data_IF_668619396579
#
_entry.id   IF_668619396579
#
_cell.length_a   1.000
_cell.length_b   1.000
_cell.length_c   1.000
_cell.angle_alpha   90.00
_cell.angle_beta   90.00
_cell.angle_gamma   90.00
#
_symmetry.space_group_name_H-M   'P 1'
#
loop_
_entity.id
_entity.type
_entity.pdbx_description
1 polymer ?
#
# COMPACT_ATOMS: atom_id res chain seq x y z
N UNK A 1 16.26 -16.03 7.10
CA UNK A 1 15.68 -15.01 8.03
C UNK A 1 14.02 -15.05 8.09
N UNK A 2 13.05 -15.27 7.05
CA UNK A 2 11.65 -15.65 7.07
C UNK A 2 11.71 -16.48 8.00
N UNK A 3 11.99 -17.74 8.07
CA UNK A 3 11.36 -18.93 8.45
C UNK A 3 11.78 -18.45 9.82
N UNK A 4 13.19 -18.30 10.49
CA UNK A 4 13.43 -18.29 12.02
C UNK A 4 12.41 -17.54 12.74
N UNK A 5 11.93 -16.13 12.08
CA UNK A 5 11.23 -15.19 12.25
C UNK A 5 9.53 -15.87 12.56
N UNK A 6 9.48 -16.79 11.54
CA UNK A 6 8.08 -17.78 11.59
C UNK A 6 8.34 -18.63 12.39
N UNK A 7 9.08 -19.53 12.98
CA UNK A 7 9.52 -20.36 13.61
C UNK A 7 8.92 -19.61 15.02
N UNK A 8 9.78 -18.39 15.50
CA UNK A 8 9.61 -17.19 17.22
C UNK A 8 7.99 -17.20 16.63
N UNK A 9 7.23 -16.53 16.22
CA UNK A 9 5.34 -16.55 15.49
C UNK A 9 4.75 -18.08 16.00
N UNK A 10 5.17 -19.05 15.19
CA UNK A 10 4.63 -20.30 15.87
C UNK A 10 4.74 -20.97 17.38
N UNK A 11 5.82 -20.16 17.88
CA UNK A 11 5.75 -21.09 18.79
C UNK A 11 4.97 -19.94 20.42
N UNK A 12 4.48 -18.93 19.90
CA UNK A 12 3.25 -18.22 20.57
C UNK A 12 2.06 -19.29 20.87
N UNK A 13 1.46 -18.83 22.15
CA UNK A 13 0.55 -19.56 22.65
C UNK A 13 -0.92 -19.57 21.78
N UNK A 14 -0.90 -19.23 20.41
CA UNK A 14 -2.27 -18.93 19.62
C UNK A 14 -1.44 -19.21 18.50
N UNK A 15 -0.10 -19.64 18.01
CA UNK A 15 0.46 -19.84 17.14
C UNK A 15 0.56 -18.81 15.70
N UNK A 16 -0.12 -17.79 15.79
CA UNK A 16 -0.53 -16.98 14.50
C UNK A 16 0.87 -16.67 13.70
N UNK A 17 0.89 -17.21 12.62
CA UNK A 17 1.65 -16.73 11.42
C UNK A 17 2.14 -15.20 11.15
N UNK A 18 3.25 -14.71 11.15
CA UNK A 18 3.66 -13.45 11.10
C UNK A 18 3.83 -13.30 9.31
N UNK A 19 2.87 -12.24 8.25
CA UNK A 19 2.95 -11.73 7.27
C UNK A 19 4.17 -10.52 7.13
N UNK A 20 5.32 -11.30 6.30
CA UNK A 20 6.16 -10.71 6.20
C UNK A 20 6.83 -9.71 4.98
N UNK A 21 6.54 -8.47 4.72
CA UNK A 21 6.34 -7.56 3.64
C UNK A 21 7.58 -6.83 3.36
N UNK A 22 7.73 -6.72 2.00
CA UNK A 22 8.74 -6.10 1.05
C UNK A 22 8.78 -5.33 -0.36
N UNK A 23 9.61 -4.28 -0.54
CA UNK A 23 9.26 -3.38 -1.53
C UNK A 23 10.11 -4.38 -3.06
N UNK A 24 9.32 -4.60 -3.82
CA UNK A 24 9.44 -5.86 -4.71
C UNK A 24 8.56 -5.09 -5.94
N UNK A 25 8.86 -3.52 -6.19
CA UNK A 25 8.30 -2.61 -6.54
C UNK A 25 8.74 -2.32 -8.04
N UNK A 26 9.53 -3.52 -8.64
CA UNK A 26 9.89 -3.83 -9.94
C UNK A 26 11.00 -4.82 -10.27
N UNK A 27 10.08 -6.11 -9.77
CA UNK A 27 11.76 -7.29 -9.37
C UNK A 27 11.23 -7.01 -7.65
N UNK A 28 12.43 -8.05 -7.09
CA UNK A 28 12.51 -8.67 -6.04
C UNK A 28 13.59 -7.66 -5.54
N UNK A 29 13.90 -6.19 -6.10
CA UNK A 29 15.07 -5.42 -6.51
C UNK A 29 15.89 -5.46 -4.55
N UNK A 30 15.56 -6.24 -4.01
CA UNK A 30 16.53 -5.33 -2.78
C UNK A 30 17.19 -7.20 -2.74
N UNK A 31 17.33 -8.18 -3.72
CA UNK A 31 17.62 -9.34 -3.58
C UNK A 31 18.66 -9.36 -4.56
N UNK A 32 20.06 -10.16 -4.23
CA UNK A 32 21.25 -9.90 -5.02
C UNK A 32 20.47 -11.07 -6.28
N UNK A 33 20.70 -10.81 -7.46
CA UNK A 33 20.54 -11.47 -8.47
C UNK A 33 19.02 -11.64 -8.56
N UNK A 34 17.79 -11.26 -8.38
CA UNK A 34 16.60 -10.98 -8.63
C UNK A 34 16.77 -10.29 -10.12
N UNK A 35 15.61 -11.11 -10.96
CA UNK A 35 15.47 -9.71 -12.15
C UNK A 35 14.77 -8.53 -11.66
N UNK A 36 15.23 -7.36 -12.32
CA UNK A 36 14.99 -6.01 -12.06
C UNK A 36 14.45 -5.45 -13.50
N UNK A 37 12.95 -5.01 -13.43
CA UNK A 37 12.13 -4.89 -14.61
C UNK A 37 12.19 -3.46 -14.74
N UNK A 38 11.50 -3.00 -15.42
CA UNK A 38 11.51 -1.60 -15.67
C UNK A 38 10.75 -0.67 -14.51
N UNK A 39 10.91 0.18 -14.27
CA UNK A 39 10.00 0.47 -13.45
C UNK A 39 8.47 1.48 -13.93
N UNK A 40 7.69 1.52 -13.20
CA UNK A 40 6.37 1.56 -13.85
C UNK A 40 6.11 2.42 -14.64
N UNK A 41 6.73 3.72 -14.53
CA UNK A 41 6.70 4.47 -15.96
C UNK A 41 7.09 4.35 -17.46
N UNK A 42 7.66 3.17 -17.79
CA UNK A 42 8.65 2.46 -18.62
C UNK A 42 7.25 1.31 -19.30
N UNK A 43 6.37 0.79 -17.99
CA UNK A 43 5.75 -0.59 -18.71
C UNK A 43 4.51 0.52 -18.38
N UNK A 44 4.44 1.63 -17.91
CA UNK A 44 3.22 2.37 -18.74
C UNK A 44 3.22 2.71 -19.94
N UNK A 45 4.73 3.05 -20.49
CA UNK A 45 4.87 3.10 -22.48
C UNK A 45 4.36 2.17 -22.80
N UNK A 46 4.52 0.84 -22.17
CA UNK A 46 3.98 -0.73 -22.96
C UNK A 46 3.06 -0.59 -23.52
N UNK A 47 1.92 0.20 -22.81
CA UNK A 47 0.64 -0.08 -22.92
C UNK A 47 -0.41 -1.53 -23.00
N UNK A 48 0.56 -1.87 -21.83
CA UNK A 48 0.35 -3.83 -22.43
C UNK A 48 0.06 -4.17 -21.01
N UNK A 49 -1.41 -3.96 -20.85
CA UNK A 49 -1.86 -5.06 -19.18
C UNK A 49 -1.31 -6.35 -19.10
N UNK A 50 -1.32 -7.18 -20.04
CA UNK A 50 -0.83 -8.52 -19.79
C UNK A 50 0.25 -8.61 -19.58
N UNK A 51 1.08 -7.59 -20.37
CA UNK A 51 3.05 -7.64 -19.69
C UNK A 51 2.88 -7.77 -18.65
N UNK A 52 2.45 -6.39 -17.92
CA UNK A 52 2.02 -6.02 -16.34
C UNK A 52 1.73 -6.67 -15.67
N UNK A 53 0.75 -7.77 -16.52
CA UNK A 53 0.32 -9.31 -15.14
C UNK A 53 1.60 -10.06 -15.07
N UNK A 54 1.72 -11.00 -16.52
CA UNK A 54 2.96 -11.52 -16.66
C UNK A 54 4.21 -11.14 -15.70
N UNK A 55 4.57 -10.04 -15.78
CA UNK A 55 5.46 -9.33 -14.79
C UNK A 55 5.43 -9.36 -13.30
N UNK A 56 3.84 -9.37 -12.79
CA UNK A 56 3.51 -9.53 -11.57
C UNK A 56 3.74 -10.90 -10.88
N UNK A 57 3.28 -11.72 -12.05
CA UNK A 57 3.28 -13.34 -11.72
C UNK A 57 4.97 -13.59 -11.61
N UNK A 58 5.64 -12.73 -12.27
CA UNK A 58 7.26 -13.39 -11.96
C UNK A 58 7.88 -12.52 -11.09
N UNK A 59 7.84 -11.70 -10.36
CA UNK A 59 8.01 -11.26 -9.43
C UNK A 59 7.01 -12.17 -8.67
N UNK A 60 6.50 -12.38 -8.67
CA UNK A 60 5.23 -13.24 -7.65
C UNK A 60 6.19 -14.29 -6.56
N UNK A 61 6.63 -15.04 -8.08
CA UNK A 61 7.98 -16.37 -8.23
C UNK A 61 8.96 -16.08 -7.49
N UNK A 62 9.92 -14.99 -7.50
CA UNK A 62 10.82 -14.29 -6.82
C UNK A 62 10.73 -14.11 -5.86
N UNK A 63 10.07 -13.38 -5.25
CA UNK A 63 9.53 -13.08 -3.65
C UNK A 63 9.56 -14.28 -2.95
N UNK A 64 8.43 -15.10 -3.61
CA UNK A 64 8.44 -16.38 -2.56
C UNK A 64 9.37 -17.43 -2.56
N UNK A 65 10.05 -17.49 -3.61
CA UNK A 65 11.83 -18.17 -3.70
C UNK A 65 12.65 -17.50 -2.35
N UNK A 66 12.29 -16.16 -1.48
CA UNK A 66 12.93 -15.66 -0.44
C UNK A 66 12.09 -15.95 0.98
N UNK A 67 11.20 -16.61 0.78
CA UNK A 67 10.40 -16.52 2.05
C UNK A 67 9.14 -15.88 1.69
N UNK A 68 9.29 -14.93 1.10
CA UNK A 68 8.37 -13.65 1.54
C UNK A 68 7.11 -13.39 0.90
N UNK A 69 5.91 -13.75 1.40
CA UNK A 69 4.98 -13.97 1.19
C UNK A 69 3.65 -12.60 0.87
N UNK A 70 4.24 -11.17 0.96
CA UNK A 70 3.79 -10.14 0.62
C UNK A 70 4.58 -9.21 0.27
N UNK A 71 3.93 -8.48 -1.04
CA UNK A 71 4.91 -6.99 -1.74
C UNK A 71 4.11 -6.03 -1.38
N UNK A 72 4.90 -4.68 -1.07
CA UNK A 72 4.35 -3.75 -1.40
C UNK A 72 4.34 -2.89 -2.88
N UNK A 73 3.37 -3.22 -3.91
CA UNK A 73 3.43 -3.11 -4.95
C UNK A 73 1.51 -3.68 -5.33
N UNK A 74 1.61 -2.92 -6.05
CA UNK A 74 1.44 -1.62 -6.67
C UNK A 74 1.57 -0.33 -6.55
N UNK A 75 2.48 0.34 -7.15
CA UNK A 75 2.07 2.17 -6.44
C UNK A 75 0.88 2.71 -8.01
N UNK A 76 -0.30 2.76 -7.64
CA UNK A 76 -0.97 2.99 -8.36
C UNK A 76 -1.08 4.65 -8.47
N UNK A 77 -0.32 5.53 -8.03
CA UNK A 77 -0.26 6.95 -8.02
C UNK A 77 -0.30 7.32 -9.51
N UNK A 78 -1.33 8.40 -9.81
CA UNK A 78 -1.36 9.16 -10.71
C UNK A 78 -0.74 10.93 -10.59
N UNK A 79 0.62 10.14 -11.19
CA UNK A 79 1.55 11.61 -11.11
C UNK A 79 1.35 12.80 -11.88
N UNK A 80 0.97 14.16 -11.43
CA UNK A 80 0.27 14.85 -11.88
C UNK A 80 1.24 16.17 -12.43
N UNK A 81 2.71 15.70 -11.73
CA UNK A 81 3.85 16.28 -11.67
C UNK A 81 5.63 15.92 -11.68
N UNK A 82 6.28 15.99 -12.78
CA UNK A 82 7.61 15.33 -13.03
C UNK A 82 8.38 15.67 -12.15
N UNK A 83 8.12 16.92 -11.06
CA UNK A 83 9.26 17.14 -9.86
C UNK A 83 9.14 16.33 -9.03
N UNK A 84 7.61 15.37 -9.10
CA UNK A 84 7.84 14.79 -7.96
C UNK A 84 8.93 13.21 -7.94
N UNK A 85 9.75 13.40 -6.76
CA UNK A 85 10.81 12.38 -6.96
C UNK A 85 10.55 10.60 -7.05
N UNK A 86 9.12 10.42 -7.03
CA UNK A 86 8.57 8.91 -7.38
C UNK A 86 7.83 8.84 -8.47
N UNK A 87 7.67 10.34 -9.80
CA UNK A 87 6.80 10.20 -10.77
C UNK A 87 7.22 8.59 -11.53
N UNK A 88 8.43 8.32 -11.11
CA UNK A 88 8.76 7.08 -11.69
C UNK A 88 8.12 5.62 -11.63
N UNK A 89 7.71 5.94 -10.46
CA UNK A 89 6.40 4.59 -9.86
C UNK A 89 5.41 4.55 -10.08
N UNK A 90 4.96 5.86 -10.87
CA UNK A 90 3.63 5.85 -11.65
C UNK A 90 3.54 5.55 -12.84
N UNK A 91 2.61 4.59 -13.19
CA UNK A 91 2.50 4.35 -14.49
C UNK A 91 2.14 5.22 -15.72
N UNK A 92 1.55 6.32 -15.39
CA UNK A 92 1.18 7.18 -16.67
C UNK A 92 0.36 8.48 -15.27
N UNK A 93 -0.03 9.85 -16.22
CA UNK A 93 -0.40 11.06 -15.65
C UNK A 93 -1.87 10.63 -16.03
N UNK A 94 -2.12 9.69 -17.07
CA UNK A 94 -3.69 9.68 -17.51
C UNK A 94 -4.08 8.13 -16.63
N UNK A 95 -5.49 8.33 -15.62
CA UNK A 95 -5.70 7.98 -14.95
C UNK A 95 -6.43 5.83 -15.27
N UNK A 96 -6.96 6.44 -16.38
CA UNK A 96 -7.71 5.14 -17.60
C UNK A 96 -5.72 4.33 -17.76
N UNK A 97 -4.83 4.86 -17.88
CA UNK A 97 -3.73 3.97 -18.00
C UNK A 97 -3.11 3.17 -16.99
N UNK A 98 -3.10 4.16 -15.72
CA UNK A 98 -3.42 3.41 -14.56
C UNK A 98 -4.05 3.01 -13.96
N UNK A 99 -5.18 2.43 -14.25
CA UNK A 99 -6.27 1.87 -14.05
C UNK A 99 -6.13 0.35 -14.93
N UNK A 100 -5.83 0.29 -16.22
CA UNK A 100 -5.12 -0.76 -16.61
C UNK A 100 -4.11 -1.60 -17.04
N UNK A 101 -2.87 -0.85 -16.01
CA UNK A 101 -2.14 -0.88 -15.28
C UNK A 101 -2.18 -2.20 -13.97
N UNK A 102 -3.49 -1.83 -13.19
CA UNK A 102 -3.43 -2.58 -12.51
C UNK A 102 -3.33 -4.09 -12.58
N UNK A 103 -4.00 -4.64 -13.47
CA UNK A 103 -3.97 -6.38 -13.82
C UNK A 103 -2.71 -7.36 -13.17
N UNK A 104 -1.20 -6.38 -13.17
CA UNK A 104 -0.70 -6.49 -12.48
C UNK A 104 -0.63 -7.09 -10.55
N UNK A 105 -1.60 -6.75 -9.99
CA UNK A 105 -2.78 -7.19 -8.76
C UNK A 105 -2.83 -8.63 -9.48
N UNK A 106 -3.22 -8.74 -10.24
CA UNK A 106 -3.50 -10.41 -10.31
C UNK A 106 -2.35 -11.23 -10.77
N UNK A 107 -1.38 -10.80 -11.57
CA UNK A 107 -0.22 -11.40 -11.52
C UNK A 107 0.81 -11.51 -10.23
N UNK A 108 0.47 -10.70 -9.15
CA UNK A 108 1.20 -10.87 -7.76
C UNK A 108 -0.05 -12.06 -6.90
N UNK A 109 -1.29 -11.85 -7.15
CA UNK A 109 -2.13 -12.62 -6.27
C UNK A 109 -2.59 -13.52 -6.99
N UNK A 110 -2.88 -14.16 -8.52
CA UNK A 110 -3.65 -14.85 -9.29
C UNK A 110 -4.86 -14.51 -9.14
N UNK A 111 -5.68 -15.16 -10.41
CA UNK A 111 -7.32 -14.49 -10.77
C UNK A 111 -7.88 -14.91 -9.35
N UNK A 112 -8.91 -14.22 -9.44
CA UNK A 112 -10.07 -14.58 -8.32
C UNK A 112 -10.95 -15.56 -9.13
N UNK A 113 -11.50 -16.67 -8.73
CA UNK A 113 -12.41 -17.52 -9.02
C UNK A 113 -13.51 -17.05 -9.35
N UNK A 114 -14.24 -18.09 -10.55
CA UNK A 114 -15.68 -17.34 -10.69
C UNK A 114 -16.65 -17.57 -9.39
N UNK A 115 -17.67 -16.62 -9.29
CA UNK A 115 -18.21 -16.39 -7.74
C UNK A 115 -17.41 -15.52 -6.71
N UNK A 116 -16.54 -15.19 -6.63
CA UNK A 116 -15.71 -14.89 -5.82
C UNK A 116 -16.21 -13.50 -5.33
N UNK A 117 -16.33 -12.93 -3.99
CA UNK A 117 -16.43 -12.13 -3.43
C UNK A 117 -16.14 -10.56 -4.10
N UNK A 118 -16.43 -9.87 -4.47
CA UNK A 118 -15.96 -8.31 -4.82
C UNK A 118 -15.50 -7.39 -3.69
N UNK A 119 -14.39 -7.69 -3.54
CA UNK A 119 -13.68 -6.58 -2.15
C UNK A 119 -13.08 -7.47 -1.04
N UNK A 120 -13.28 -8.76 -1.55
CA UNK A 120 -12.70 -9.19 -0.73
C UNK A 120 -11.11 -9.15 -1.16
N UNK A 121 -9.84 -9.32 0.05
CA UNK A 121 -8.77 -9.54 -0.18
C UNK A 121 -8.65 -11.23 -1.02
N UNK A 122 -7.41 -11.50 -2.07
CA UNK A 122 -7.29 -12.79 -2.68
C UNK A 122 -5.89 -13.00 -3.13
N UNK A 123 -5.61 -14.23 -2.56
CA UNK A 123 -4.24 -14.77 -2.93
C UNK A 123 -4.69 -16.53 -3.41
N UNK A 124 -4.41 -16.49 -4.56
CA UNK A 124 -4.48 -17.94 -4.90
C UNK A 124 -3.85 -19.45 -4.03
N UNK A 125 -2.53 -18.53 -3.78
CA UNK A 125 -1.32 -20.37 -3.14
C UNK A 125 -0.56 -19.74 -2.71
N UNK A 126 0.22 -20.79 -2.81
CA UNK A 126 1.76 -20.87 -2.31
C UNK A 126 2.74 -19.94 -3.36
N UNK A 127 2.41 -20.00 -4.41
CA UNK A 127 2.99 -19.13 -5.63
C UNK A 127 2.67 -18.00 -5.62
N UNK A 128 1.97 -17.59 -5.08
CA UNK A 128 1.42 -16.00 -4.88
C UNK A 128 1.52 -15.30 -3.77
N UNK A 129 1.80 -13.64 -4.28
CA UNK A 129 1.88 -12.81 -2.51
C UNK A 129 0.67 -12.06 -2.60
N UNK A 130 0.23 -11.60 -1.65
CA UNK A 130 -0.36 -10.77 -1.30
C UNK A 130 -0.38 -9.44 -1.75
N UNK A 131 -0.65 -8.43 -2.89
CA UNK A 131 -0.36 -7.06 -3.43
C UNK A 131 -0.74 -5.90 -2.18
N UNK A 132 -0.54 -4.80 -2.58
CA UNK A 132 -0.38 -3.84 -1.75
C UNK A 132 -0.70 -2.47 -2.38
N UNK A 133 -1.43 -2.15 -2.93
CA UNK A 133 -2.27 -0.71 -3.59
C UNK A 133 -1.67 0.44 -2.89
N UNK A 134 -0.50 1.24 -3.48
CA UNK A 134 -0.41 2.33 -2.48
C UNK A 134 -0.21 3.61 -3.85
N UNK A 135 -0.19 5.02 -3.27
CA UNK A 135 -0.51 5.58 -1.79
C UNK A 135 -1.91 5.82 -1.76
N UNK A 136 -3.01 5.70 -0.36
CA UNK A 136 -4.07 5.94 -0.87
C UNK A 136 -4.32 7.48 -0.08
N UNK A 137 -4.57 8.43 -0.52
CA UNK A 137 -4.97 8.62 -2.14
C UNK A 137 -4.39 9.73 -2.23
N UNK A 138 -4.17 10.16 -3.50
CA UNK A 138 -3.47 11.69 -4.01
C UNK A 138 -2.10 11.72 -4.07
N UNK A 139 -1.07 11.34 -3.59
CA UNK A 139 -0.06 11.09 -3.40
C UNK A 139 0.92 11.28 -4.59
N UNK A 140 0.18 11.18 -5.50
CA UNK A 140 0.78 11.80 -7.16
C UNK A 140 0.12 13.37 -7.37
N UNK A 141 -0.54 14.04 -6.70
CA UNK A 141 -0.85 14.97 -7.04
C UNK A 141 -0.55 16.25 -6.15
N UNK A 142 0.71 16.27 -5.15
CA UNK A 142 1.16 17.04 -4.59
C UNK A 142 1.75 18.44 -4.77
N UNK A 143 1.58 19.45 -3.70
CA UNK A 143 1.60 20.78 -4.68
C UNK A 143 3.06 21.17 -5.30
N UNK A 144 2.98 21.21 -6.66
CA UNK A 144 4.42 21.26 -7.01
C UNK A 144 5.79 20.07 -6.94
N UNK A 145 4.84 18.99 -6.65
CA UNK A 145 5.24 17.63 -6.89
C UNK A 145 6.23 17.26 -5.68
N UNK A 146 6.01 18.32 -4.16
CA UNK A 146 7.07 18.14 -3.12
C UNK A 146 6.79 16.53 -2.56
N UNK A 147 7.41 15.77 -2.19
CA UNK A 147 7.00 14.43 -1.60
C UNK A 147 6.63 14.78 -0.59
N UNK A 148 5.22 13.99 0.22
CA UNK A 148 4.54 13.92 1.53
C UNK A 148 4.04 15.30 1.29
N UNK A 149 3.71 16.25 0.59
CA UNK A 149 2.77 17.36 0.62
C UNK A 149 1.24 17.51 0.91
N UNK A 150 0.78 18.36 0.59
CA UNK A 150 -0.79 19.07 0.82
C UNK A 150 -1.31 18.40 -1.16
N UNK A 151 -1.68 17.34 -1.37
CA UNK A 151 -2.52 17.46 -2.90
C UNK A 151 -3.81 18.41 -2.44
N UNK A 152 -3.91 19.79 -3.38
CA UNK A 152 -5.13 20.26 -3.58
C UNK A 152 -5.97 19.91 -4.40
N UNK A 153 -7.39 19.58 -4.21
CA UNK A 153 -8.18 19.21 -5.70
C UNK A 153 -9.55 18.87 -4.57
N UNK A 154 -10.40 19.55 -5.28
CA UNK A 154 -12.05 19.43 -5.28
C UNK A 154 -12.17 17.83 -4.84
N UNK A 155 -13.38 17.76 -4.48
CA UNK A 155 -13.97 16.05 -4.03
C UNK A 155 -13.59 15.62 -5.76
N UNK A 156 -14.39 16.05 -6.57
CA UNK A 156 -14.95 15.66 -7.61
C UNK A 156 -12.93 14.93 -8.40
N UNK A 157 -12.13 16.34 -8.56
CA UNK A 157 -11.17 15.78 -9.27
C UNK A 157 -9.89 14.76 -8.55
N UNK A 158 -10.10 14.36 -7.13
CA UNK A 158 -9.86 13.35 -6.34
C UNK A 158 -10.24 12.00 -6.66
N UNK A 159 -12.02 12.18 -7.07
CA UNK A 159 -12.48 10.56 -7.46
C UNK A 159 -12.17 10.95 -8.96
N UNK A 160 -12.25 12.18 -10.05
CA UNK A 160 -11.88 11.64 -11.21
C UNK A 160 -10.32 10.68 -11.45
N UNK A 161 -9.48 11.57 -11.06
CA UNK A 161 -8.07 11.61 -11.11
C UNK A 161 -7.48 10.36 -10.35
N UNK A 162 -7.15 10.55 -9.07
CA UNK A 162 -6.35 9.77 -8.03
C UNK A 162 -7.17 8.65 -7.69
N UNK A 163 -8.59 8.46 -7.51
CA UNK A 163 -9.13 7.44 -6.81
C UNK A 163 -9.37 6.45 -7.52
N UNK A 164 -10.11 6.15 -9.38
CA UNK A 164 -10.23 5.55 -10.37
C UNK A 164 -9.32 3.76 -10.05
N UNK A 165 -8.18 4.38 -9.91
CA UNK A 165 -7.06 3.03 -9.66
C UNK A 165 -7.23 1.78 -8.83
N UNK A 166 -8.09 2.49 -7.47
CA UNK A 166 -7.88 2.15 -6.90
C UNK A 166 -9.58 0.98 -6.75
N UNK A 167 -10.31 1.46 -7.17
CA UNK A 167 -11.43 0.91 -7.27
C UNK A 167 -11.13 -0.54 -8.12
N UNK A 168 -10.29 -0.18 -9.38
CA UNK A 168 -10.03 -1.29 -10.08
C UNK A 168 -9.31 -1.82 -8.93
N UNK A 169 -8.12 -1.58 -8.63
CA UNK A 169 -7.18 -2.83 -7.45
C UNK A 169 -8.43 -3.37 -6.78
N UNK A 170 -9.50 -2.72 -5.74
CA UNK A 170 -10.53 -3.54 -5.02
C UNK A 170 -11.42 -4.57 -5.75
N UNK A 171 -11.65 -4.23 -6.91
CA UNK A 171 -12.44 -5.17 -7.62
C UNK A 171 -11.20 -6.61 -8.38
N UNK A 172 -10.39 -6.39 -8.38
CA UNK A 172 -9.34 -7.36 -8.44
C UNK A 172 -9.03 -7.49 -6.93
N UNK A 173 -9.54 -7.35 -6.28
CA UNK A 173 -9.27 -8.50 -5.37
C UNK A 173 -8.09 -8.25 -4.38
N UNK A 174 -7.39 -6.86 -4.71
CA UNK A 174 -5.82 -6.37 -3.50
C UNK A 174 -6.46 -6.75 -2.26
N UNK A 175 -5.02 -7.51 -1.66
CA UNK A 175 -4.97 -7.81 -0.16
C UNK A 175 -4.86 -6.55 0.75
N UNK A 176 -4.64 -5.87 0.43
CA UNK A 176 -3.76 -4.41 1.37
C UNK A 176 -3.65 -3.22 0.53
N UNK A 177 -4.26 -1.75 1.10
CA UNK A 177 -4.04 -0.65 0.97
C UNK A 177 -2.95 0.16 2.02
N UNK A 178 -2.34 0.63 1.48
CA UNK A 178 -1.18 1.68 1.80
C UNK A 178 -1.64 3.01 1.69
N UNK A 179 -1.13 3.41 2.94
CA UNK A 179 -1.70 5.12 3.23
C UNK A 179 -0.74 5.78 3.11
N UNK A 180 -0.99 6.84 2.23
CA UNK A 180 0.11 8.28 1.99
C UNK A 180 0.22 8.77 2.94
N UNK A 181 1.20 9.24 3.08
CA UNK A 181 2.13 10.09 4.10
C UNK A 181 1.48 11.80 3.92
N UNK A 182 0.46 11.99 2.83
CA UNK A 182 0.50 13.20 2.16
C UNK A 182 -0.63 13.79 2.44
N UNK A 183 -1.28 15.10 2.62
CA UNK A 183 -2.28 15.51 2.76
C UNK A 183 -3.57 15.54 1.77
N UNK A 184 -5.12 15.64 1.64
CA UNK A 184 -5.91 16.06 1.31
C UNK A 184 -6.38 17.67 1.26
N UNK A 185 -6.34 18.51 1.09
CA UNK A 185 -6.72 19.68 1.48
C UNK A 185 -6.38 19.95 2.91
N UNK A 186 -5.31 19.66 3.35
CA UNK A 186 -4.48 20.27 4.06
C UNK A 186 -4.94 18.96 5.47
N UNK A 187 -5.84 18.32 5.66
CA UNK A 187 -5.93 16.70 6.16
C UNK A 187 -5.16 15.97 5.89
N UNK A 188 -4.28 15.11 6.97
CA UNK A 188 -3.29 14.02 6.70
C UNK A 188 -3.97 12.96 6.21
N UNK A 189 -3.53 12.19 5.35
CA UNK A 189 -4.13 10.96 5.26
C UNK A 189 -4.11 9.65 6.26
N UNK A 190 -3.18 9.45 6.68
CA UNK A 190 -3.20 8.95 7.96
C UNK A 190 -4.64 8.93 9.03
N UNK A 191 -4.77 10.53 9.05
CA UNK A 191 -5.98 11.04 10.11
C UNK A 191 -7.29 10.96 9.32
N UNK A 192 -7.58 10.53 8.38
CA UNK A 192 -8.48 10.88 7.26
C UNK A 192 -9.70 10.08 7.76
N UNK A 193 -10.27 9.97 8.39
CA UNK A 193 -11.84 8.70 8.59
C UNK A 193 -12.46 8.92 7.18
N UNK A 194 -12.63 9.78 6.70
CA UNK A 194 -14.04 10.24 5.52
C UNK A 194 -13.48 9.51 4.56
N UNK A 195 -12.02 9.19 3.93
CA UNK A 195 -11.34 8.70 3.03
C UNK A 195 -11.04 7.13 3.38
N UNK A 196 -10.67 6.57 4.74
CA UNK A 196 -10.10 5.47 4.75
C UNK A 196 -11.36 4.43 5.05
N UNK A 197 -12.42 5.19 6.11
CA UNK A 197 -13.32 4.37 6.57
C UNK A 197 -14.37 4.41 5.68
N UNK A 198 -14.92 5.73 5.58
CA UNK A 198 -16.00 5.96 5.10
C UNK A 198 -16.17 5.42 3.19
N UNK A 199 -15.39 5.76 2.82
CA UNK A 199 -14.77 5.75 1.70
C UNK A 199 -14.65 4.45 1.31
N UNK A 200 -13.16 4.35 1.62
CA UNK A 200 -12.30 2.94 0.68
C UNK A 200 -13.25 1.50 1.67
N UNK A 201 -13.39 1.69 2.96
CA UNK A 201 -13.84 0.51 3.57
C UNK A 201 -15.37 0.90 3.45
N UNK A 202 -16.32 1.00 3.47
CA UNK A 202 -17.73 1.25 3.06
C UNK A 202 -17.82 1.26 1.97
N UNK A 203 -17.54 2.20 1.20
CA UNK A 203 -18.24 2.77 -0.39
C UNK A 203 -17.67 2.12 -1.19
N UNK A 204 -16.28 1.91 -1.36
CA UNK A 204 -15.55 0.99 -2.43
C UNK A 204 -15.35 -0.76 -1.62
N UNK A 205 -16.51 -0.79 -0.75
CA UNK A 205 -16.21 -2.19 -0.20
C UNK A 205 -14.92 -2.93 0.09
N UNK A 206 -13.69 -2.22 0.23
CA UNK A 206 -12.29 -2.86 0.64
C UNK A 206 -12.59 -3.56 1.54
N UNK A 207 -12.54 -4.84 2.07
CA UNK A 207 -12.38 -6.31 3.39
C UNK A 207 -10.93 -6.77 2.89
N UNK A 208 -10.17 -6.11 2.85
CA UNK A 208 -8.45 -6.19 3.18
C UNK A 208 -8.22 -5.36 4.38
N UNK A 209 -6.86 -5.47 4.73
CA UNK A 209 -6.69 -4.57 5.69
C UNK A 209 -5.86 -3.36 5.31
N UNK A 210 -6.09 -2.33 5.93
CA UNK A 210 -5.29 -1.00 5.68
C UNK A 210 -4.31 -0.58 5.98
N UNK A 211 -2.96 -0.83 5.91
CA UNK A 211 -1.50 -0.77 6.42
C UNK A 211 -1.04 0.87 6.11
N UNK A 212 -0.52 1.42 7.79
CA UNK A 212 0.29 2.69 7.46
C UNK A 212 1.44 2.66 6.11
N UNK A 213 2.47 3.56 5.96
CA UNK A 213 3.64 3.78 5.45
C UNK A 213 4.40 3.37 6.51
N UNK A 214 5.61 3.87 6.34
CA UNK A 214 6.94 3.75 7.07
C UNK A 214 6.81 5.15 8.34
N UNK A 215 6.45 4.67 9.78
CA UNK A 215 6.42 5.70 10.43
C UNK A 215 5.19 7.33 10.05
N UNK A 216 4.19 6.95 9.10
CA UNK A 216 3.29 7.46 8.68
C UNK A 216 1.98 7.96 9.79
N UNK A 217 1.89 7.27 11.00
CA UNK A 217 1.30 8.00 11.92
C UNK A 217 2.09 9.02 12.53
N UNK A 218 3.47 8.84 12.77
CA UNK A 218 4.43 10.27 13.52
C UNK A 218 4.08 11.26 12.67
N UNK A 219 4.16 11.70 11.18
CA UNK A 219 4.08 12.86 10.48
C UNK A 219 2.79 13.02 10.50
N UNK A 220 1.82 12.59 11.08
CA UNK A 220 0.44 13.12 11.42
C UNK A 220 1.02 14.80 12.06
N UNK A 221 1.80 15.01 12.97
CA UNK A 221 1.92 16.03 13.84
C UNK A 221 3.06 16.65 13.23
N UNK A 222 2.95 18.25 13.54
CA UNK A 222 4.26 18.73 13.00
C UNK A 222 4.27 19.77 14.28
N UNK A 223 6.10 19.30 14.62
CA UNK A 223 6.89 19.15 14.00
C UNK A 223 6.38 17.18 14.23
N UNK A 224 7.41 16.55 13.35
CA UNK A 224 6.96 15.04 13.52
C UNK A 224 7.80 14.22 14.91
N UNK A 225 6.66 13.44 15.55
CA UNK A 225 6.88 12.92 16.67
C UNK A 225 6.31 13.48 18.06
N UNK A 226 5.60 15.05 17.58
CA UNK A 226 5.48 15.77 18.79
C UNK A 226 4.54 15.14 19.75
N UNK A 227 3.00 14.66 19.18
CA UNK A 227 2.66 13.51 19.84
C UNK A 227 1.96 12.36 19.25
N UNK A 228 2.60 11.49 20.28
CA UNK A 228 2.58 9.96 19.27
C UNK A 228 1.41 9.34 19.90
N UNK A 229 0.81 9.92 20.96
CA UNK A 229 -0.41 9.14 21.53
C UNK A 229 -1.66 9.60 20.75
N UNK A 230 -1.56 10.83 20.41
CA UNK A 230 -2.55 11.23 19.45
C UNK A 230 -2.28 10.87 18.07
N UNK A 231 -1.27 10.69 18.00
CA UNK A 231 -0.67 10.18 16.47
C UNK A 231 -1.05 8.14 15.76
N UNK A 232 -1.01 7.85 17.19
CA UNK A 232 -2.08 6.25 17.68
C UNK A 232 -3.36 6.50 17.32
N UNK A 233 -4.12 7.59 18.40
CA UNK A 233 -5.36 7.56 18.30
C UNK A 233 -6.35 8.25 16.89
N UNK A 234 -5.65 9.20 16.20
CA UNK A 234 -6.07 9.67 14.93
C UNK A 234 -5.68 8.17 14.01
N UNK A 235 -4.85 7.78 14.09
CA UNK A 235 -4.46 6.76 13.20
C UNK A 235 -5.37 5.36 13.02
N UNK A 236 -5.48 4.83 14.32
CA UNK A 236 -6.30 3.60 14.40
C UNK A 236 -7.87 4.16 14.24
N UNK A 237 -8.59 5.48 14.82
CA UNK A 237 -9.99 5.53 14.73
C UNK A 237 -10.11 6.15 12.97
N UNK A 238 -9.05 6.86 12.28
CA UNK A 238 -9.49 6.85 11.16
C UNK A 238 -9.64 5.60 10.12
N UNK A 239 -9.58 4.43 10.70
CA UNK A 239 -9.63 2.86 10.19
C UNK A 239 -8.15 2.61 9.79
N UNK A 240 -7.24 2.76 9.99
CA UNK A 240 -5.86 1.72 9.97
C UNK A 240 -6.00 0.33 10.59
N UNK A 241 -5.52 -0.32 10.10
CA UNK A 241 -5.71 -2.06 10.66
C UNK A 241 -4.40 -2.35 11.01
N UNK A 242 -3.60 -1.82 10.47
CA UNK A 242 -1.85 -2.31 10.69
C UNK A 242 -1.09 -1.20 10.40
N UNK A 243 -0.04 -1.07 11.68
CA UNK A 243 1.07 0.13 11.69
C UNK A 243 2.63 -0.40 11.10
N UNK A 244 2.88 0.49 10.15
CA UNK A 244 4.17 0.18 10.04
C UNK A 244 5.25 0.95 10.68
N UNK A 245 6.05 0.74 11.56
CA UNK A 245 7.37 0.82 12.62
C UNK A 245 6.41 2.48 12.87
N UNK A 246 6.37 2.18 14.98
CA UNK A 246 5.86 3.01 15.58
C UNK A 246 7.23 3.24 16.37
N UNK A 247 8.20 4.59 15.88
CA UNK A 247 9.31 4.45 17.09
C UNK A 247 8.46 4.85 18.05
N UNK A 248 8.09 4.23 19.51
CA UNK A 248 8.15 3.79 20.49
C UNK A 248 9.58 4.55 21.24
N UNK A 249 9.82 5.38 21.43
CA UNK A 249 10.57 5.67 22.74
C UNK A 249 9.84 5.97 23.74
N UNK A 250 9.28 4.86 24.43
CA UNK A 250 9.16 4.69 25.62
C UNK A 250 10.16 4.70 26.70
N UNK A 251 10.12 5.91 27.70
CA UNK A 251 11.44 5.72 28.39
C UNK A 251 10.63 4.47 29.18
N UNK A 252 11.94 3.16 29.69
CA UNK A 252 11.37 1.83 29.88
C UNK A 252 11.46 1.80 31.65
N UNK A 253 10.24 3.24 31.76
CA UNK A 253 9.68 3.31 33.37
C UNK A 253 8.48 3.15 33.28
N UNK A 254 7.71 3.16 32.53
CA UNK A 254 5.81 3.30 32.45
C UNK A 254 5.03 1.84 31.83
N UNK A 255 5.68 0.90 32.09
CA UNK A 255 4.79 -0.24 31.34
C UNK A 255 3.84 -0.65 32.11
N UNK A 256 3.64 -0.28 33.58
CA UNK A 256 2.85 -0.79 34.44
C UNK A 256 1.20 0.05 34.28
N UNK A 257 1.04 0.65 33.24
CA UNK A 257 -0.17 1.93 33.13
C UNK A 257 -1.08 1.16 32.17
N UNK A 258 -0.82 0.78 31.30
CA UNK A 258 -1.09 -0.03 29.99
C UNK A 258 -2.03 -1.53 30.48
N UNK A 259 -1.92 -1.92 31.29
CA UNK A 259 -2.44 -3.16 32.38
C UNK A 259 -3.39 -2.98 33.19
N UNK A 260 -4.10 -1.73 33.23
CA UNK A 260 -5.53 -1.48 34.55
C UNK A 260 -6.70 -1.19 33.72
#
# INVERSE_FOLDING_TARGET
>A
MVNAMQGGALSTRLGIPIIYGIDAVHGHGNVYKATIFPHNIGLGCTRDPELAKRIGAAVALEVRATGIPYVFAPCVAVCRDPRWGRCYESFSEHPELVQNMTSIISGFQGEIPAGGRKGAPFVAGQRSVAACSKHYVGDGGTTKGINENNTVATFHELLSIHMPPYYNAVTRGVSTVMISYSSWNGVKMHSNHFLITDFLKKELRFRGFVISDWQGLNRITTPEHADYLLSIKLGILAGIDMVIKLNIVLPFQNFDMLIK
#
